data_IF_298390635052
#
_entry.id   IF_298390635052
#
_cell.length_a   1.000
_cell.length_b   1.000
_cell.length_c   1.000
_cell.angle_alpha   90.00
_cell.angle_beta   90.00
_cell.angle_gamma   90.00
#
_symmetry.space_group_name_H-M   'P 1'
#
loop_
_entity.id
_entity.type
_entity.pdbx_description
1 polymer ?
#
# COMPACT_ATOMS: atom_id res chain seq x y z
N UNK A 1 16.60 16.60 6.91
CA UNK A 1 15.57 15.94 6.83
C UNK A 1 14.72 15.06 8.33
N UNK A 2 13.56 15.75 8.19
CA UNK A 2 12.71 14.77 8.98
C UNK A 2 12.41 13.27 8.89
N UNK A 3 12.43 12.62 9.82
CA UNK A 3 12.35 11.29 9.39
C UNK A 3 10.70 11.11 8.96
N UNK A 4 10.13 10.19 7.62
CA UNK A 4 9.36 9.93 6.94
C UNK A 4 8.55 8.95 7.10
N UNK A 5 7.41 9.16 7.39
CA UNK A 5 7.23 6.91 7.63
C UNK A 5 7.56 6.08 6.43
N UNK A 6 7.49 6.78 5.74
CA UNK A 6 8.09 6.07 4.22
C UNK A 6 9.18 5.80 4.01
N UNK A 7 10.30 6.82 4.99
CA UNK A 7 11.83 6.20 5.10
C UNK A 7 12.23 5.09 6.15
N UNK A 8 11.33 5.02 6.62
CA UNK A 8 11.61 4.30 8.18
C UNK A 8 10.98 3.37 8.31
N UNK A 9 9.64 2.80 7.62
CA UNK A 9 8.97 1.67 8.39
C UNK A 9 8.84 0.96 6.87
N UNK A 10 9.65 -0.04 7.38
CA UNK A 10 8.93 -1.46 6.31
C UNK A 10 7.94 -2.24 5.89
N UNK A 11 6.89 -1.70 6.82
CA UNK A 11 5.41 -1.99 6.68
C UNK A 11 4.92 -1.04 5.96
N UNK A 12 5.50 0.43 5.60
CA UNK A 12 4.91 1.32 4.48
C UNK A 12 5.64 0.72 3.20
N UNK A 13 6.97 0.25 3.09
CA UNK A 13 7.33 -0.51 1.78
C UNK A 13 6.40 -1.57 1.51
N UNK A 14 6.27 -2.17 2.20
CA UNK A 14 5.32 -3.77 1.85
C UNK A 14 3.87 -3.19 1.53
N UNK A 15 3.00 -2.52 1.86
CA UNK A 15 2.26 -1.76 1.87
C UNK A 15 2.08 -1.18 0.28
N UNK A 16 3.16 -0.25 -0.25
CA UNK A 16 3.34 0.26 -1.61
C UNK A 16 3.72 -1.07 -2.14
N UNK A 17 4.27 -2.09 -1.97
CA UNK A 17 4.78 -2.73 -2.77
C UNK A 17 3.43 -3.66 -3.11
N UNK A 18 2.45 -4.34 -2.14
CA UNK A 18 1.15 -4.88 -2.40
C UNK A 18 0.15 -3.57 -3.83
N UNK A 19 0.18 -2.19 -3.15
CA UNK A 19 -0.14 -1.29 -4.03
C UNK A 19 0.15 -1.90 -5.70
N UNK A 20 1.93 -1.24 -5.72
CA UNK A 20 1.97 -1.46 -7.11
C UNK A 20 2.05 -2.60 -7.73
N UNK A 21 1.77 -3.76 -7.30
CA UNK A 21 2.14 -5.39 -7.62
C UNK A 21 0.26 -5.67 -7.92
N UNK A 22 -0.28 -5.36 -6.86
CA UNK A 22 -1.87 -5.40 -7.42
C UNK A 22 -2.27 -4.80 -8.63
N UNK A 23 -1.62 -3.41 -8.99
CA UNK A 23 -1.87 -2.73 -10.10
C UNK A 23 -1.36 -3.45 -11.55
N UNK A 24 0.05 -3.69 -10.80
CA UNK A 24 0.92 -4.39 -11.99
C UNK A 24 0.38 -5.95 -12.74
N UNK A 25 -0.10 -6.41 -11.61
CA UNK A 25 -1.40 -7.72 -12.04
C UNK A 25 -2.22 -7.15 -12.83
N UNK A 26 -2.83 -5.87 -12.49
CA UNK A 26 -3.85 -5.97 -13.42
C UNK A 26 -3.48 -5.50 -14.58
N UNK A 27 -2.63 -4.85 -14.90
CA UNK A 27 -2.43 -4.35 -15.91
C UNK A 27 -1.79 -5.18 -16.61
N UNK A 28 -0.64 -6.30 -16.53
CA UNK A 28 -0.61 -7.45 -17.06
C UNK A 28 -1.58 -8.05 -17.83
N UNK A 29 -2.79 -8.39 -16.79
CA UNK A 29 -3.93 -9.05 -17.08
C UNK A 29 -4.53 -8.62 -18.08
N UNK A 30 -4.98 -7.60 -18.40
CA UNK A 30 -5.39 -6.78 -19.04
C UNK A 30 -4.64 -6.76 -20.86
N UNK A 31 -3.23 -6.77 -20.77
CA UNK A 31 -2.45 -7.00 -21.70
C UNK A 31 -2.15 -8.33 -22.45
N UNK A 32 -2.10 -9.30 -21.55
CA UNK A 32 -1.51 -10.54 -22.22
C UNK A 32 -2.84 -11.60 -22.22
N UNK A 33 -4.33 -11.34 -22.04
CA UNK A 33 -5.09 -12.31 -22.37
C UNK A 33 -5.33 -13.26 -21.21
N UNK A 34 -4.89 -13.01 -20.00
CA UNK A 34 -5.28 -13.78 -18.40
C UNK A 34 -6.18 -13.65 -18.27
N UNK A 35 -6.79 -14.78 -17.41
CA UNK A 35 -8.73 -15.21 -16.96
C UNK A 35 -8.82 -13.36 -16.19
N UNK A 36 -10.20 -13.36 -17.13
CA UNK A 36 -10.69 -12.16 -16.67
C UNK A 36 -10.72 -11.87 -14.97
N UNK A 37 -10.96 -12.57 -14.39
CA UNK A 37 -10.77 -12.93 -12.49
C UNK A 37 -9.51 -12.03 -12.02
N UNK A 38 -8.65 -11.81 -13.11
CA UNK A 38 -7.25 -11.70 -12.13
C UNK A 38 -6.94 -10.28 -12.14
N UNK A 39 -8.26 -9.27 -12.94
CA UNK A 39 -8.05 -7.87 -12.93
C UNK A 39 -8.66 -7.62 -11.26
N UNK A 40 -10.15 -8.16 -10.83
CA UNK A 40 -10.61 -7.59 -9.91
C UNK A 40 -9.82 -8.24 -8.58
N UNK A 41 -8.81 -9.14 -9.06
CA UNK A 41 -7.96 -9.78 -7.88
C UNK A 41 -7.01 -8.63 -7.76
N UNK A 42 -6.42 -8.01 -8.64
CA UNK A 42 -5.34 -7.04 -8.41
C UNK A 42 -5.70 -6.10 -7.81
N UNK A 43 -6.90 -5.31 -8.18
CA UNK A 43 -7.66 -4.25 -7.35
C UNK A 43 -7.87 -4.55 -6.20
N UNK A 44 -8.46 -6.00 -5.47
CA UNK A 44 -8.38 -6.16 -4.00
C UNK A 44 -6.65 -6.24 -3.61
N UNK A 45 -6.39 -6.81 -4.07
CA UNK A 45 -4.82 -6.48 -3.29
C UNK A 45 -3.94 -4.78 -3.25
N UNK A 46 -4.39 -4.32 -4.18
CA UNK A 46 -4.32 -3.11 -4.14
C UNK A 46 -4.88 -2.04 -3.24
N UNK A 47 -6.23 -2.17 -2.85
CA UNK A 47 -7.07 -2.11 -1.75
C UNK A 47 -6.53 -1.97 -0.87
N UNK A 48 -6.16 -3.52 -0.10
CA UNK A 48 -5.68 -4.43 0.96
C UNK A 48 -4.41 -3.36 0.91
N UNK A 49 -3.27 -3.30 0.42
CA UNK A 49 -1.78 -2.68 0.49
C UNK A 49 -2.53 -1.05 0.30
N UNK A 50 -3.30 -0.17 -0.12
CA UNK A 50 -3.85 1.16 0.53
C UNK A 50 -4.13 1.18 1.81
N UNK A 51 -5.38 0.17 2.22
CA UNK A 51 -5.45 0.62 3.94
C UNK A 51 -4.37 -0.16 5.01
N UNK A 52 -3.52 -0.81 4.21
CA UNK A 52 -2.99 -1.30 5.36
C UNK A 52 -1.79 -0.17 5.58
N UNK A 53 -1.11 0.51 4.30
CA UNK A 53 -0.03 1.95 4.30
C UNK A 53 -1.10 3.23 5.03
N UNK A 54 -2.59 3.04 5.40
CA UNK A 54 -3.21 4.26 5.74
C UNK A 54 -3.23 4.03 7.40
N UNK A 55 -3.55 2.86 7.57
CA UNK A 55 -3.67 2.43 9.12
C UNK A 55 -1.94 2.33 9.56
N UNK A 56 -0.82 2.02 9.11
CA UNK A 56 -0.19 2.29 9.57
C UNK A 56 0.91 3.68 9.52
N UNK A 57 0.73 4.66 8.56
CA UNK A 57 0.66 5.71 8.69
C UNK A 57 -0.43 6.71 9.84
N UNK A 58 -1.73 5.87 10.04
CA UNK A 58 -2.17 6.91 11.13
C UNK A 58 -1.68 6.26 13.31
N UNK A 59 -0.71 4.68 12.96
CA UNK A 59 -0.70 4.30 13.90
C UNK A 59 1.06 5.24 13.92
N UNK A 60 1.81 5.00 13.36
CA UNK A 60 2.87 6.19 13.18
C UNK A 60 2.38 8.20 13.75
N UNK A 61 1.63 8.34 13.28
CA UNK A 61 0.87 9.43 13.50
C UNK A 61 0.69 9.79 14.64
N UNK A 62 0.17 8.77 15.30
CA UNK A 62 -0.19 8.91 16.37
C UNK A 62 0.98 8.67 17.12
N UNK A 63 1.91 8.13 17.36
CA UNK A 63 2.84 7.72 18.33
C UNK A 63 3.85 8.46 17.97
N UNK A 64 3.69 9.61 16.92
CA UNK A 64 5.15 10.45 16.69
C UNK A 64 3.98 11.77 17.22
N UNK A 65 3.03 12.04 17.42
CA UNK A 65 2.41 13.13 17.77
C UNK A 65 2.80 13.81 19.39
N UNK A 66 3.48 14.23 19.23
CA UNK A 66 3.68 14.98 20.72
C UNK A 66 2.40 15.40 21.50
N UNK A 67 2.21 15.14 22.97
CA UNK A 67 1.12 15.94 23.66
C UNK A 67 1.45 17.50 23.83
N UNK A 68 0.10 18.18 23.46
CA UNK A 68 -0.02 19.85 23.80
C UNK A 68 0.85 19.90 25.12
N UNK A 69 1.69 20.87 25.02
CA UNK A 69 1.90 21.34 26.31
C UNK A 69 0.99 22.00 26.74
#
# INVERSE_FOLDING_TARGET
>A
MAPNYLTRSRLAWISLAMVVGGLVLTFVATTTGLPIWTVPVGYFVALIGSALLFVGWIRWRRTHRKPPA
#
